data_IF_522774253154
#
_entry.id   IF_522774253154
#
_cell.length_a   1.000
_cell.length_b   1.000
_cell.length_c   1.000
_cell.angle_alpha   90.00
_cell.angle_beta   90.00
_cell.angle_gamma   90.00
#
_symmetry.space_group_name_H-M   'P 1'
#
loop_
_entity.id
_entity.type
_entity.pdbx_description
1 polymer ?
#
# COMPACT_ATOMS: atom_id res chain seq x y z
N UNK A 1 -0.77 17.78 -0.20
CA UNK A 1 -0.51 16.97 0.59
C UNK A 1 -0.89 15.45 0.94
N UNK A 2 -0.49 14.32 -0.09
CA UNK A 2 -1.44 13.14 -0.34
C UNK A 2 -1.33 12.44 0.80
N UNK A 3 -2.88 12.12 1.28
CA UNK A 3 -3.13 10.83 2.62
C UNK A 3 -3.47 9.87 1.68
N UNK A 4 -2.95 8.42 2.52
CA UNK A 4 -2.65 7.10 2.12
C UNK A 4 -3.63 6.11 3.40
N UNK A 5 -4.48 5.63 3.25
CA UNK A 5 -4.77 4.45 3.98
C UNK A 5 -4.37 2.85 3.49
N UNK A 6 -3.60 2.33 3.96
CA UNK A 6 -2.59 1.52 3.86
C UNK A 6 -4.02 0.19 4.26
N UNK A 7 -3.86 -0.89 3.39
CA UNK A 7 -4.73 -2.15 4.11
C UNK A 7 -3.46 -2.98 3.21
N UNK A 8 -3.08 -4.04 4.11
CA UNK A 8 -1.90 -5.25 3.95
C UNK A 8 -2.58 -6.23 3.56
N UNK A 9 -2.17 -7.27 1.96
CA UNK A 9 -2.85 -8.47 1.71
C UNK A 9 -1.69 -9.27 1.11
N UNK A 10 -1.20 -10.16 2.38
CA UNK A 10 -0.23 -10.76 2.05
C UNK A 10 -0.68 -12.63 1.46
N UNK A 11 -0.45 -12.72 0.37
CA UNK A 11 -0.69 -13.95 -0.32
C UNK A 11 0.29 -14.63 -0.62
N UNK A 12 1.23 -14.61 -0.07
CA UNK A 12 1.91 -15.31 0.29
C UNK A 12 2.19 -16.60 1.96
N UNK A 13 2.26 -17.65 1.65
CA UNK A 13 2.26 -18.58 2.68
C UNK A 13 3.49 -19.21 2.86
N UNK A 14 4.52 -18.18 3.17
CA UNK A 14 6.13 -18.47 3.44
C UNK A 14 6.62 -18.05 4.98
N UNK A 15 7.19 -19.42 5.21
CA UNK A 15 7.85 -18.35 6.79
C UNK A 15 8.71 -17.95 6.27
N UNK A 16 9.25 -17.48 5.60
CA UNK A 16 10.39 -16.24 5.22
C UNK A 16 9.58 -15.09 4.88
N UNK A 17 8.50 -15.04 4.61
CA UNK A 17 8.02 -13.67 4.26
C UNK A 17 6.88 -13.88 5.50
N UNK A 18 6.87 -13.59 6.70
CA UNK A 18 6.00 -13.36 8.08
C UNK A 18 4.81 -12.41 8.01
N UNK A 19 3.86 -12.20 8.64
CA UNK A 19 3.15 -11.35 8.81
C UNK A 19 3.68 -9.87 9.48
N UNK A 20 3.60 -8.66 8.91
CA UNK A 20 4.18 -7.67 9.51
C UNK A 20 3.40 -7.08 11.24
N UNK A 21 4.50 -6.70 11.93
CA UNK A 21 3.68 -6.07 13.11
C UNK A 21 3.41 -4.62 12.51
N UNK A 22 2.34 -4.11 12.36
CA UNK A 22 2.37 -2.82 11.73
C UNK A 22 2.56 -1.52 12.47
N UNK A 23 2.64 -1.35 13.36
CA UNK A 23 3.31 -0.15 14.64
C UNK A 23 5.33 -0.22 14.34
N UNK A 24 5.32 -1.46 13.82
CA UNK A 24 7.02 -1.37 13.57
C UNK A 24 6.82 -1.15 12.19
N UNK A 25 6.09 -1.74 10.80
CA UNK A 25 6.31 -1.47 9.43
C UNK A 25 6.18 0.37 9.31
N UNK A 26 4.63 0.81 9.85
CA UNK A 26 4.70 2.42 10.13
C UNK A 26 6.06 3.07 10.11
N UNK A 27 6.63 2.90 11.55
CA UNK A 27 8.43 3.26 11.78
C UNK A 27 8.99 3.09 10.63
N UNK A 28 9.00 2.11 9.95
CA UNK A 28 10.19 1.85 9.27
C UNK A 28 9.76 2.88 8.09
N UNK A 29 8.21 2.56 7.14
CA UNK A 29 8.18 3.54 6.68
C UNK A 29 8.26 4.90 6.30
N UNK A 30 8.28 5.67 8.04
CA UNK A 30 8.40 6.99 7.99
C UNK A 30 10.08 6.94 7.85
N UNK A 31 11.02 6.27 8.31
CA UNK A 31 12.31 6.01 8.00
C UNK A 31 13.22 5.93 6.71
N UNK A 32 12.44 5.09 5.88
CA UNK A 32 12.58 5.13 4.42
C UNK A 32 11.97 5.14 3.42
N UNK A 33 10.98 6.41 3.81
CA UNK A 33 10.17 7.14 2.56
C UNK A 33 10.32 8.41 2.77
N UNK A 34 11.03 9.13 2.44
CA UNK A 34 11.83 10.84 2.75
C UNK A 34 10.41 11.52 2.42
N UNK A 35 9.76 11.17 1.60
CA UNK A 35 8.65 11.98 1.21
C UNK A 35 7.40 12.15 2.62
N UNK A 36 7.24 11.49 2.95
CA UNK A 36 6.33 10.61 4.35
C UNK A 36 7.03 11.62 4.92
N UNK A 37 6.14 12.38 5.66
CA UNK A 37 5.79 13.55 6.82
C UNK A 37 4.92 12.79 7.81
N UNK A 38 4.21 11.63 7.92
CA UNK A 38 3.61 11.27 9.16
C UNK A 38 3.28 9.74 8.83
N UNK A 39 3.20 8.80 9.85
CA UNK A 39 3.33 7.17 9.34
C UNK A 39 2.75 7.09 10.75
N UNK A 40 1.85 5.96 10.99
CA UNK A 40 0.55 5.58 12.13
C UNK A 40 0.20 4.36 12.15
N UNK A 41 0.39 3.10 12.55
CA UNK A 41 -0.38 2.00 12.31
C UNK A 41 -1.75 2.25 13.47
N UNK A 42 -2.69 1.49 12.33
CA UNK A 42 -4.45 1.82 12.94
C UNK A 42 -4.52 0.65 13.32
N UNK A 43 -5.39 0.75 14.81
CA UNK A 43 -6.31 -0.24 15.15
C UNK A 43 -7.88 -0.10 14.48
N UNK A 44 -8.08 -0.87 13.35
CA UNK A 44 -8.84 -0.53 12.58
C UNK A 44 -9.03 -2.55 12.09
N UNK A 45 -10.22 -2.86 11.41
CA UNK A 45 -10.24 -4.24 10.82
C UNK A 45 -9.57 -4.31 9.43
N UNK A 46 -9.82 -3.40 8.59
CA UNK A 46 -9.21 -2.95 7.28
C UNK A 46 -8.11 -2.93 7.04
N UNK A 47 -8.03 -1.46 7.48
CA UNK A 47 -6.89 -0.26 7.78
C UNK A 47 -6.10 -0.56 8.41
N UNK A 48 -4.73 -0.45 8.29
CA UNK A 48 -3.50 -0.76 9.04
C UNK A 48 -2.28 0.19 9.08
N UNK A 49 -2.14 1.62 8.35
CA UNK A 49 -1.56 2.17 8.55
C UNK A 49 -1.72 3.47 8.18
N UNK A 50 -2.04 4.32 8.83
CA UNK A 50 -2.20 5.81 7.78
C UNK A 50 -0.58 6.62 7.68
N UNK A 51 -0.63 7.31 6.36
CA UNK A 51 0.37 7.96 5.91
C UNK A 51 -0.20 9.16 5.63
N UNK A 52 1.42 10.37 5.81
CA UNK A 52 0.57 11.88 5.08
C UNK A 52 2.26 12.03 4.15
N UNK A 53 1.88 12.76 3.52
CA UNK A 53 3.56 12.90 2.48
C UNK A 53 3.69 13.97 1.41
N UNK A 54 4.06 14.04 1.28
CA UNK A 54 4.17 15.68 0.56
C UNK A 54 4.38 15.17 -1.42
N UNK A 55 4.79 13.67 -1.60
CA UNK A 55 4.60 13.52 -2.63
C UNK A 55 3.45 13.29 -3.03
N UNK A 56 3.58 13.22 -4.41
CA UNK A 56 2.13 12.94 -5.64
C UNK A 56 1.81 11.47 -5.22
N UNK A 57 0.27 10.90 -5.16
CA UNK A 57 0.40 9.54 -5.25
C UNK A 57 0.77 8.35 -5.92
N UNK A 58 0.95 8.72 -6.78
CA UNK A 58 2.24 8.00 -7.93
C UNK A 58 3.57 8.29 -7.28
N UNK A 59 4.05 8.20 -6.96
CA UNK A 59 5.43 8.76 -6.47
C UNK A 59 5.68 8.07 -5.08
N UNK A 60 4.42 8.19 -4.51
CA UNK A 60 4.43 7.70 -3.05
C UNK A 60 4.20 6.40 -3.16
N UNK A 61 3.18 6.00 -3.79
CA UNK A 61 3.26 4.79 -4.15
C UNK A 61 4.31 3.65 -4.85
N UNK A 62 5.29 4.56 -5.41
CA UNK A 62 7.14 4.10 -6.05
C UNK A 62 7.46 3.50 -4.72
N UNK A 63 7.68 4.88 -3.76
CA UNK A 63 8.48 4.44 -2.74
C UNK A 63 7.76 3.79 -2.05
N UNK A 64 6.80 3.48 -1.27
CA UNK A 64 6.25 3.04 -0.87
C UNK A 64 6.25 1.30 -1.04
N UNK A 65 6.43 0.70 -2.38
CA UNK A 65 6.68 -0.63 -2.89
C UNK A 65 8.03 -0.60 -2.51
N UNK A 66 8.51 0.06 -3.32
CA UNK A 66 9.74 -0.39 -3.12
C UNK A 66 10.76 -0.19 -1.08
N UNK A 67 10.20 0.98 -0.79
CA UNK A 67 10.41 0.51 0.77
C UNK A 67 9.64 -0.45 1.17
N UNK A 68 8.92 -1.35 1.17
CA UNK A 68 8.21 -2.38 1.92
C UNK A 68 9.55 -3.22 1.63
N UNK A 69 9.85 -3.73 -0.02
CA UNK A 69 10.89 -4.71 0.06
C UNK A 69 12.23 -4.37 0.73
N UNK A 70 12.89 -3.16 0.67
CA UNK A 70 13.90 -2.87 1.79
C UNK A 70 13.95 -2.96 2.85
N UNK A 71 12.65 -3.16 3.86
CA UNK A 71 12.25 -3.12 5.37
C UNK A 71 12.24 -5.09 5.61
N UNK A 72 11.55 -5.85 4.19
CA UNK A 72 11.82 -7.23 4.23
C UNK A 72 13.37 -7.68 4.38
N UNK A 73 14.27 -6.69 3.37
CA UNK A 73 15.65 -7.39 2.93
C UNK A 73 16.57 -6.68 4.69
N UNK A 74 16.03 -5.86 5.21
CA UNK A 74 16.63 -5.22 5.91
C UNK A 74 16.24 -6.08 7.75
N UNK A 75 15.32 -6.70 7.39
CA UNK A 75 14.62 -7.72 8.22
C UNK A 75 15.17 -9.35 8.30
N UNK A 76 15.88 -9.76 7.38
CA UNK A 76 16.50 -10.98 6.77
C UNK A 76 15.22 -11.68 6.17
N UNK A 77 13.83 -10.69 5.40
CA UNK A 77 13.05 -11.92 4.79
C UNK A 77 13.21 -12.00 3.27
N UNK A 78 12.53 -13.15 3.02
CA UNK A 78 12.71 -13.00 1.22
C UNK A 78 11.92 -11.93 0.73
N UNK A 79 12.45 -11.51 -0.33
CA UNK A 79 12.21 -10.81 -1.12
C UNK A 79 11.92 -11.42 -2.92
N UNK A 80 11.87 -12.29 -3.04
CA UNK A 80 11.28 -13.16 -3.99
C UNK A 80 10.20 -12.86 -4.58
N UNK A 81 9.40 -11.86 -4.48
CA UNK A 81 7.80 -11.72 -4.62
C UNK A 81 7.54 -10.05 -5.11
N UNK A 82 6.78 -10.31 -5.77
CA UNK A 82 6.19 -8.34 -6.00
C UNK A 82 5.50 -7.87 -4.70
N UNK A 83 5.67 -6.47 -4.82
CA UNK A 83 4.93 -6.17 -3.69
C UNK A 83 3.92 -4.51 -5.08
N UNK A 84 2.66 -4.85 -4.85
CA UNK A 84 1.78 -4.12 -5.49
C UNK A 84 1.41 -2.94 -4.42
N UNK A 85 1.68 -1.85 -4.64
CA UNK A 85 0.04 -0.50 -4.43
C UNK A 85 -0.69 -0.32 -5.49
N UNK A 86 -2.00 -0.84 -4.82
CA UNK A 86 -3.70 -0.52 -5.84
C UNK A 86 -4.32 0.46 -5.27
N UNK A 87 -4.04 1.61 -5.67
CA UNK A 87 -5.02 2.55 -5.03
C UNK A 87 -5.76 3.28 -6.15
N UNK A 88 -6.98 3.44 -4.98
CA UNK A 88 -8.45 4.52 -5.55
C UNK A 88 -8.32 5.74 -4.34
N UNK A 89 -8.59 6.67 -4.89
CA UNK A 89 -9.15 8.27 -4.50
C UNK A 89 -10.65 8.08 -3.91
N UNK A 90 -10.75 8.77 -2.79
CA UNK A 90 -12.04 8.75 -2.23
C UNK A 90 -12.79 10.08 -2.63
N UNK A 91 -13.29 10.08 -3.72
CA UNK A 91 -13.97 11.33 -4.25
C UNK A 91 -14.90 11.45 -3.33
N UNK A 92 -16.03 10.92 -2.46
CA UNK A 92 -17.05 10.91 -2.04
C UNK A 92 -16.84 11.49 -0.40
N UNK A 93 -17.51 11.78 0.30
CA UNK A 93 -17.67 12.22 2.38
C UNK A 93 -17.14 10.53 2.16
N UNK A 94 -16.16 10.47 3.52
CA UNK A 94 -16.27 9.50 4.46
C UNK A 94 -17.23 9.42 5.13
N UNK A 95 -16.89 8.25 5.88
CA UNK A 95 -17.81 7.89 6.88
C UNK A 95 -17.48 8.81 8.42
N UNK A 96 -18.06 8.96 8.67
CA UNK A 96 -17.50 9.90 9.98
C UNK A 96 -16.73 9.47 11.00
N UNK A 97 -15.53 9.18 11.40
CA UNK A 97 -14.28 8.20 12.08
C UNK A 97 -13.99 7.30 11.56
N UNK A 98 -14.27 7.13 9.88
CA UNK A 98 -13.15 6.30 9.52
C UNK A 98 -11.92 6.86 8.71
N UNK A 99 -11.20 6.03 8.49
CA UNK A 99 -9.29 6.53 8.15
C UNK A 99 -9.33 7.22 6.67
N UNK A 100 -10.19 6.85 5.90
CA UNK A 100 -10.41 6.81 4.59
C UNK A 100 -11.81 7.91 4.54
N UNK A 101 -11.02 9.25 4.13
CA UNK A 101 -11.78 10.94 4.03
C UNK A 101 -11.59 11.01 2.62
N UNK A 102 -12.35 12.17 2.43
CA UNK A 102 -12.70 12.61 0.94
C UNK A 102 -11.63 13.56 0.42
N UNK A 103 -10.72 12.64 -0.72
CA UNK A 103 -9.65 13.49 -1.35
C UNK A 103 -8.45 12.52 -0.81
N UNK A 104 -8.78 11.71 0.66
CA UNK A 104 -7.24 10.70 0.84
C UNK A 104 -7.48 9.40 -0.34
N UNK A 105 -6.35 8.57 -0.39
CA UNK A 105 -6.41 7.14 -1.13
C UNK A 105 -6.46 6.13 -0.10
N UNK A 106 -7.93 5.21 -0.38
CA UNK A 106 -7.11 3.67 0.05
C UNK A 106 -6.35 3.05 -0.65
N UNK A 107 -5.56 2.50 -0.19
CA UNK A 107 -4.45 1.85 -1.02
C UNK A 107 -3.77 -0.14 -0.61
N UNK A 108 -4.23 -0.72 -1.27
CA UNK A 108 -4.08 -1.92 -0.95
C UNK A 108 -2.71 -2.34 -1.12
N UNK A 109 -2.23 -2.62 -0.32
CA UNK A 109 -0.51 -3.14 -0.01
C UNK A 109 -0.30 -4.90 -0.63
N UNK A 110 -0.19 -5.36 -1.74
CA UNK A 110 -0.21 -6.84 -2.37
C UNK A 110 1.29 -7.54 -2.08
N UNK A 111 1.86 -8.37 -1.05
CA UNK A 111 2.70 -8.89 -1.26
C UNK A 111 2.37 -10.52 -1.95
N UNK A 112 2.44 -10.64 -3.53
CA UNK A 112 2.85 -12.48 -4.17
C UNK A 112 3.69 -12.69 -5.00
N UNK A 113 3.53 -13.64 -5.67
CA UNK A 113 4.43 -14.01 -6.69
C UNK A 113 3.78 -13.87 -7.79
N UNK A 114 2.30 -13.83 -8.03
CA UNK A 114 1.39 -13.89 -9.20
C UNK A 114 1.21 -12.55 -9.08
N UNK A 115 1.35 -11.58 -9.74
CA UNK A 115 0.80 -10.15 -9.42
C UNK A 115 -0.25 -10.16 -10.83
N UNK A 116 -0.33 -10.69 -11.54
CA UNK A 116 -1.07 -11.25 -13.28
C UNK A 116 -2.11 -11.70 -12.63
N UNK A 117 -2.21 -12.96 -12.16
CA UNK A 117 -3.07 -13.95 -11.55
C UNK A 117 -4.22 -12.76 -10.36
N UNK A 118 -3.10 -12.40 -9.34
CA UNK A 118 -3.75 -11.73 -8.70
C UNK A 118 -5.00 -10.19 -9.22
N UNK A 119 -4.34 -9.48 -9.91
CA UNK A 119 -5.12 -8.72 -10.42
C UNK A 119 -5.73 -9.08 -11.26
N UNK A 120 -6.01 -10.25 -12.34
CA UNK A 120 -7.45 -10.82 -12.40
C UNK A 120 -8.32 -11.44 -11.89
N UNK A 121 -7.71 -12.05 -10.74
CA UNK A 121 -8.98 -12.72 -9.60
C UNK A 121 -9.75 -11.58 -8.80
N UNK A 122 -8.67 -10.27 -8.46
CA UNK A 122 -10.19 -9.02 -8.12
C UNK A 122 -10.92 -8.59 -9.18
N UNK A 123 -10.58 -8.85 -10.05
CA UNK A 123 -11.61 -8.13 -11.89
C UNK A 123 -10.53 -6.56 -11.81
N UNK A 124 -9.65 -6.19 -11.37
CA UNK A 124 -8.91 -4.88 -10.88
C UNK A 124 -9.36 -4.11 -12.73
N UNK A 125 -9.47 -4.21 -13.79
CA UNK A 125 -9.43 -3.41 -15.03
C UNK A 125 -11.19 -3.62 -14.77
N UNK A 126 -12.13 -4.20 -14.11
CA UNK A 126 -13.58 -3.86 -13.82
C UNK A 126 -13.91 -2.95 -12.48
N UNK A 127 -13.10 -3.32 -11.59
CA UNK A 127 -12.63 -2.01 -10.65
C UNK A 127 -12.60 -0.59 -10.91
N UNK A 128 -11.83 -0.35 -11.56
CA UNK A 128 -11.29 0.57 -12.44
C UNK A 128 -11.66 1.61 -13.55
N UNK A 129 -12.31 0.95 -14.25
CA UNK A 129 -12.84 1.09 -15.28
C UNK A 129 -13.86 2.25 -15.58
N UNK A 130 -14.59 2.82 -14.46
CA UNK A 130 -15.38 3.55 -14.29
C UNK A 130 -14.90 4.94 -13.20
N UNK A 131 -13.23 4.27 -12.83
CA UNK A 131 -12.81 5.71 -12.09
C UNK A 131 -12.02 6.77 -13.07
N UNK A 132 -12.24 8.12 -12.76
CA UNK A 132 -11.22 9.26 -13.67
C UNK A 132 -9.52 8.69 -13.60
N UNK A 133 -9.00 8.89 -14.03
CA UNK A 133 -7.68 8.57 -14.31
C UNK A 133 -6.78 8.80 -13.30
N UNK A 134 -6.77 10.25 -12.80
CA UNK A 134 -6.32 10.37 -11.64
C UNK A 134 -6.34 10.44 -10.17
N UNK A 135 -7.46 9.78 -10.25
CA UNK A 135 -8.09 8.67 -9.05
C UNK A 135 -7.86 7.33 -8.78
N UNK A 136 -6.93 7.06 -10.00
CA UNK A 136 -6.78 5.47 -9.39
C UNK A 136 -5.17 5.51 -9.99
N UNK A 137 -4.34 4.24 -8.88
CA UNK A 137 -3.13 4.16 -9.37
C UNK A 137 -2.87 2.85 -9.43
N UNK A 138 -1.75 2.14 -10.21
CA UNK A 138 -1.60 0.71 -10.12
C UNK A 138 -0.07 0.77 -9.96
N UNK A 139 0.60 0.57 -9.31
CA UNK A 139 2.12 0.25 -9.03
C UNK A 139 2.53 -1.06 -9.02
N UNK A 140 3.62 -1.96 -9.47
CA UNK A 140 4.04 -3.10 -9.35
C UNK A 140 5.81 -3.35 -9.40
N UNK A 141 5.97 -3.35 -7.80
CA UNK A 141 7.96 -3.25 -7.74
C UNK A 141 7.85 -4.97 -7.79
N UNK A 142 8.48 -5.60 -8.73
CA UNK A 142 8.98 -6.90 -8.78
C UNK A 142 10.58 -7.15 -8.24
N UNK A 143 10.19 -7.86 -7.77
CA UNK A 143 12.08 -8.65 -7.56
C UNK A 143 13.15 -8.33 -8.43
N UNK A 144 14.65 -8.01 -8.20
CA UNK A 144 15.62 -8.14 -9.48
C UNK A 144 15.99 -9.91 -9.55
#
# INVERSE_FOLDING_TARGET
>A
MTRFVLSHNLQIQDSAVPPFAFDALAKALAEHCDSVTSAEALSHPHWKISLESTATPGDLAEEISQAWRKIRANQGHSTDHAVMALGGRKDSEGIPGAPLQQGGWGVDVVETRDPDGFLQVINWSGLTAGRPADGIFQVIDHPL
#
